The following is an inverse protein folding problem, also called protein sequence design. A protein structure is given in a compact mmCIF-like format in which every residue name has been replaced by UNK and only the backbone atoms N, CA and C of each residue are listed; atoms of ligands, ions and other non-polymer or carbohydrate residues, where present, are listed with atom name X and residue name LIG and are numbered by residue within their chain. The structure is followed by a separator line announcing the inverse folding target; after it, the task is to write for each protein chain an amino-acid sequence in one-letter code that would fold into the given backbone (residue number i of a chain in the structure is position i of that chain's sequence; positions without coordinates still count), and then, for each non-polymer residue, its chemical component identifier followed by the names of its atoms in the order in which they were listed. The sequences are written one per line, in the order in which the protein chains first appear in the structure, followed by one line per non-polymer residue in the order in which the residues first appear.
data_IF_376840565788
#
_entry.id   IF_376840565788
#
_cell.length_a   1.000
_cell.length_b   1.000
_cell.length_c   1.000
_cell.angle_alpha   90.00
_cell.angle_beta   90.00
_cell.angle_gamma   90.00
#
_symmetry.space_group_name_H-M   'P 1'
#
loop_
_entity.id
_entity.type
_entity.pdbx_description
1 polymer ?
#
# COMPACT_ATOMS: atom_id res chain seq x y z
N UNK A 1 13.76 11.75 -11.79
CA UNK A 1 13.50 12.80 -10.41
C UNK A 1 12.34 12.01 -9.79
N UNK A 2 12.41 11.50 -8.46
CA UNK A 2 11.47 11.29 -7.93
C UNK A 2 10.14 12.79 -7.55
N UNK A 3 10.57 13.68 -8.31
CA UNK A 3 9.66 14.89 -8.10
C UNK A 3 8.24 14.67 -8.60
N UNK A 4 7.69 13.86 -9.57
CA UNK A 4 6.27 13.04 -9.73
C UNK A 4 5.82 12.79 -7.82
N UNK A 5 6.14 12.92 -6.83
CA UNK A 5 5.56 12.60 -5.32
C UNK A 5 5.96 13.01 -4.72
N UNK A 6 6.29 14.49 -5.05
CA UNK A 6 5.61 15.62 -3.30
C UNK A 6 4.25 16.06 -3.68
N UNK A 7 3.74 15.38 -4.08
CA UNK A 7 1.89 15.23 -4.02
C UNK A 7 2.11 13.88 -3.15
N UNK A 8 1.78 14.13 -2.22
CA UNK A 8 1.66 12.82 -1.19
C UNK A 8 0.01 12.43 -1.84
N UNK A 9 -1.46 12.75 -2.66
CA UNK A 9 -2.43 12.46 -2.74
C UNK A 9 -2.77 11.63 -4.10
N UNK A 10 -1.50 12.27 -4.70
CA UNK A 10 -1.30 11.73 -6.70
C UNK A 10 -0.26 10.67 -6.05
N UNK A 11 0.29 10.08 -5.35
CA UNK A 11 1.20 9.22 -4.98
C UNK A 11 0.19 8.06 -4.21
N UNK A 12 -0.45 8.23 -3.25
CA UNK A 12 -1.35 7.15 -2.28
C UNK A 12 -1.99 6.84 -3.72
N UNK A 13 -2.98 7.63 -4.39
CA UNK A 13 -3.94 7.33 -5.45
C UNK A 13 -3.42 6.64 -6.56
N UNK A 14 -1.74 6.23 -6.94
CA UNK A 14 -0.69 5.31 -8.08
C UNK A 14 -1.07 4.16 -7.10
N UNK A 15 -0.55 4.02 -6.04
CA UNK A 15 -0.15 3.30 -5.11
C UNK A 15 -1.77 2.12 -5.14
N UNK A 16 -2.61 2.85 -4.94
CA UNK A 16 -4.08 2.32 -4.19
C UNK A 16 -4.58 1.37 -5.96
N UNK A 17 -4.15 2.64 -6.81
CA UNK A 17 -4.38 1.72 -8.60
C UNK A 17 -3.65 0.22 -8.77
N UNK A 18 -2.40 0.57 -8.16
CA UNK A 18 -1.23 -0.69 -8.91
C UNK A 18 -1.81 -1.85 -7.82
N UNK A 19 -2.01 -1.58 -6.43
CA UNK A 19 -2.04 -2.68 -5.16
C UNK A 19 -3.80 -2.90 -5.85
N UNK A 20 -4.85 -2.82 -6.05
CA UNK A 20 -6.04 -3.06 -6.77
C UNK A 20 -6.32 -4.07 -8.12
N UNK A 21 -4.81 -3.61 -8.48
CA UNK A 21 -4.54 -4.34 -9.95
C UNK A 21 -3.71 -5.35 -10.05
N UNK A 22 -2.54 -5.33 -8.76
CA UNK A 22 -1.87 -7.03 -7.84
C UNK A 22 -3.32 -7.85 -7.44
N UNK A 23 -4.19 -7.26 -6.75
CA UNK A 23 -4.91 -8.08 -5.55
C UNK A 23 -5.76 -9.07 -7.15
N UNK A 24 -6.50 -8.50 -7.60
CA UNK A 24 -6.84 -9.40 -8.81
C UNK A 24 -6.53 -10.01 -9.46
N UNK A 25 -5.09 -9.47 -9.75
CA UNK A 25 -4.29 -10.66 -10.48
C UNK A 25 -3.59 -11.81 -9.99
N UNK A 26 -3.81 -11.72 -8.30
CA UNK A 26 -3.05 -12.55 -7.70
C UNK A 26 -4.39 -13.59 -7.62
N UNK A 27 -5.44 -12.81 -7.03
CA UNK A 27 -6.87 -13.97 -6.71
C UNK A 27 -7.23 -14.49 -7.65
N UNK A 28 -7.08 -13.97 -9.51
CA UNK A 28 -7.18 -14.64 -10.68
C UNK A 28 -6.20 -15.80 -10.71
N UNK A 29 -5.12 -15.81 -10.47
CA UNK A 29 -4.01 -16.55 -10.93
C UNK A 29 -4.02 -17.82 -9.77
N UNK A 30 -4.64 -17.57 -8.16
CA UNK A 30 -4.98 -18.22 -7.75
C UNK A 30 -5.81 -19.55 -8.08
N UNK A 31 -7.26 -19.21 -8.78
CA UNK A 31 -8.18 -19.84 -9.04
C UNK A 31 -8.23 -20.99 -10.48
N UNK A 32 -7.14 -20.26 -10.83
CA UNK A 32 -6.57 -20.88 -12.42
C UNK A 32 -6.06 -22.40 -12.84
N UNK A 33 -5.06 -22.76 -11.85
CA UNK A 33 -4.48 -23.84 -11.46
C UNK A 33 -4.43 -24.28 -10.02
N UNK A 34 -4.53 -25.71 -9.83
CA UNK A 34 -3.68 -26.39 -8.91
C UNK A 34 -2.81 -26.04 -8.46
N UNK A 35 -2.39 -24.97 -8.01
CA UNK A 35 -0.36 -24.73 -7.45
C UNK A 35 -0.38 -25.60 -6.30
N UNK A 36 0.94 -25.99 -6.71
CA UNK A 36 1.78 -26.69 -5.26
C UNK A 36 1.82 -26.11 -4.42
N UNK A 37 2.42 -24.79 -4.98
CA UNK A 37 2.76 -23.43 -4.37
C UNK A 37 2.64 -22.31 -4.96
N UNK A 38 2.03 -21.30 -4.50
CA UNK A 38 1.98 -19.86 -5.14
C UNK A 38 2.84 -18.79 -4.25
N UNK A 39 3.34 -17.82 -4.43
CA UNK A 39 4.31 -16.97 -4.00
C UNK A 39 3.45 -15.12 -4.30
N UNK A 40 3.32 -14.93 -3.65
CA UNK A 40 2.94 -12.95 -4.44
C UNK A 40 3.51 -12.02 -3.73
N UNK A 41 3.85 -11.15 -3.99
CA UNK A 41 5.00 -10.33 -3.55
C UNK A 41 4.45 -8.76 -4.19
N UNK A 42 4.08 -7.88 -2.69
CA UNK A 42 3.68 -6.80 -3.31
C UNK A 42 4.30 -5.57 -2.61
N UNK A 43 5.33 -4.84 -3.76
CA UNK A 43 6.25 -3.69 -3.35
C UNK A 43 5.96 -2.42 -2.85
N UNK A 44 4.28 -1.86 -3.40
CA UNK A 44 4.07 -0.51 -2.73
C UNK A 44 4.19 -0.61 -1.75
N UNK A 45 4.00 -1.72 -0.81
CA UNK A 45 4.44 -1.45 0.49
C UNK A 45 5.51 -0.81 1.14
N UNK A 46 6.47 -0.84 0.50
CA UNK A 46 7.86 -0.21 0.86
C UNK A 46 8.16 0.89 0.41
N UNK A 47 7.49 1.13 -0.69
CA UNK A 47 7.37 2.86 -1.34
C UNK A 47 6.45 3.46 -0.36
N UNK A 48 5.30 2.97 0.11
CA UNK A 48 4.05 3.48 1.45
C UNK A 48 4.70 3.96 1.96
N UNK A 49 5.80 2.68 3.18
CA UNK A 49 6.74 3.06 4.16
C UNK A 49 7.34 4.23 4.08
N UNK A 50 8.03 4.00 3.13
CA UNK A 50 9.24 5.44 2.86
C UNK A 50 8.58 6.88 2.61
N UNK A 51 7.64 6.87 2.05
CA UNK A 51 7.49 8.50 1.86
C UNK A 51 6.37 9.10 2.65
N UNK A 52 5.50 7.82 3.05
CA UNK A 52 4.35 8.31 4.37
C UNK A 52 4.98 8.18 5.59
N UNK A 53 5.98 7.59 5.97
CA UNK A 53 6.18 7.29 7.48
C UNK A 53 6.40 8.86 8.09
N UNK A 54 7.27 10.14 7.66
CA UNK A 54 6.99 11.03 8.04
C UNK A 54 5.92 11.65 9.00
N UNK A 55 4.79 10.75 8.34
CA UNK A 55 3.36 11.33 8.85
C UNK A 55 2.75 10.56 9.89
N UNK A 56 3.84 9.53 10.76
CA UNK A 56 3.43 8.44 11.29
C UNK A 56 4.40 8.89 12.72
N UNK A 57 5.74 8.94 12.48
CA UNK A 57 6.55 9.71 13.62
C UNK A 57 6.19 10.71 13.86
N UNK A 58 5.76 11.10 14.80
CA UNK A 58 6.08 12.09 15.61
C UNK A 58 7.33 13.38 15.59
N UNK A 59 8.11 12.26 15.82
CA UNK A 59 9.47 12.77 16.42
C UNK A 59 10.54 13.09 14.75
N UNK A 60 9.92 12.98 14.06
CA UNK A 60 10.26 13.06 12.34
C UNK A 60 10.35 14.46 12.23
N UNK A 61 11.76 15.07 11.81
CA UNK A 61 12.31 15.99 10.99
C UNK A 61 11.10 17.03 10.30
N UNK A 62 10.24 16.41 9.61
CA UNK A 62 9.01 16.38 8.59
C UNK A 62 7.75 16.66 8.91
N UNK A 63 7.57 16.29 10.40
CA UNK A 63 6.06 15.79 11.01
C UNK A 63 5.26 17.41 10.81
N UNK A 64 4.03 17.02 9.91
CA UNK A 64 2.94 18.36 10.13
C UNK A 64 1.67 17.44 10.89
N UNK A 65 1.75 18.21 12.07
CA UNK A 65 0.49 17.71 12.68
C UNK A 65 -0.97 17.32 11.71
N UNK A 66 -1.18 18.92 11.13
CA UNK A 66 -2.55 18.58 10.21
C UNK A 66 -2.64 18.07 9.39
N UNK A 67 -0.86 17.78 8.33
CA UNK A 67 -1.65 17.14 6.99
C UNK A 67 -1.22 15.65 7.38
N UNK A 68 -0.70 15.20 8.73
CA UNK A 68 -0.50 13.78 8.87
C UNK A 68 -1.82 13.34 9.96
N UNK A 69 -2.68 14.10 10.06
CA UNK A 69 -3.59 12.89 10.44
C UNK A 69 -4.70 12.70 9.28
N UNK A 70 -4.61 13.55 8.10
CA UNK A 70 -5.28 12.69 7.21
C UNK A 70 -4.25 11.71 6.31
N UNK A 71 -3.27 12.16 6.06
CA UNK A 71 -2.06 10.61 5.62
C UNK A 71 -1.75 9.38 6.33
N UNK A 72 -2.12 9.99 7.58
CA UNK A 72 -1.85 8.59 8.78
C UNK A 72 -3.13 7.85 8.76
N UNK A 73 -4.37 8.00 8.25
CA UNK A 73 -5.57 7.81 8.55
C UNK A 73 -5.07 7.08 6.97
N UNK A 74 -4.74 6.93 5.78
CA UNK A 74 -4.58 6.73 4.67
C UNK A 74 -3.47 5.32 4.89
N UNK A 75 -2.19 5.54 5.64
CA UNK A 75 -1.74 5.11 5.53
C UNK A 75 -2.32 3.53 6.56
N UNK A 76 -3.52 3.69 7.30
CA UNK A 76 -3.33 2.98 8.04
C UNK A 76 -4.83 1.66 7.24
N UNK A 77 -5.35 2.95 6.24
CA UNK A 77 -6.26 1.93 5.23
C UNK A 77 -5.52 1.23 3.77
N UNK A 78 -3.94 1.66 3.67
CA UNK A 78 -3.45 1.04 2.64
C UNK A 78 -3.27 -0.57 3.86
N UNK A 79 -2.60 -0.25 4.94
CA UNK A 79 -2.03 -1.82 5.13
C UNK A 79 -3.84 -2.43 5.86
N UNK A 80 -4.55 -2.19 5.95
CA UNK A 80 -6.06 -2.66 6.02
C UNK A 80 -6.83 -3.59 4.90
N UNK A 81 -6.24 -3.04 3.57
CA UNK A 81 -6.38 -3.70 2.20
C UNK A 81 -5.62 -4.86 2.19
N UNK A 82 -4.00 -4.62 2.45
CA UNK A 82 -3.25 -5.27 2.93
C UNK A 82 -3.82 -6.98 3.28
N UNK A 83 -3.90 -6.59 4.61
CA UNK A 83 -4.60 -7.57 5.29
C UNK A 83 -5.62 -8.19 4.60
N UNK A 84 -6.40 -7.43 4.06
CA UNK A 84 -8.07 -7.92 3.54
C UNK A 84 -7.20 -9.17 2.22
N UNK A 85 -6.60 -8.53 1.56
CA UNK A 85 -5.96 -9.58 0.57
C UNK A 85 -5.59 -10.97 1.08
N UNK A 86 -4.33 -10.45 1.92
CA UNK A 86 -4.03 -12.13 2.88
C UNK A 86 -5.50 -12.43 3.18
N UNK A 87 -6.09 -12.29 3.83
CA UNK A 87 -7.25 -12.92 4.27
C UNK A 87 -8.01 -13.70 2.99
N UNK A 88 -8.24 -13.11 1.76
CA UNK A 88 -8.52 -13.80 0.66
C UNK A 88 -8.01 -14.74 -0.12
N UNK A 89 -6.67 -14.80 0.48
CA UNK A 89 -6.30 -15.37 0.31
C UNK A 89 -5.72 -17.17 0.69
N UNK A 90 -6.54 -16.71 2.22
CA UNK A 90 -6.04 -17.76 3.24
C UNK A 90 -7.33 -18.91 3.06
N UNK A 91 -8.60 -17.90 2.46
CA UNK A 91 -9.87 -18.45 2.35
C UNK A 91 -10.02 -19.46 1.49
#
# INVERSE_FOLDING_TARGET
SLQKYDDEDLFLSDVERVLAKRTRVILDLMQQQDWDLFFAVISCTDWVQHLIWKHIDQSHPLYDPVKSRKYGRKFVEFWQRIDQLVSQMAD
#
